data_IF_336448033283
#
_entry.id   IF_336448033283
#
_cell.length_a   1.000
_cell.length_b   1.000
_cell.length_c   1.000
_cell.angle_alpha   90.00
_cell.angle_beta   90.00
_cell.angle_gamma   90.00
#
_symmetry.space_group_name_H-M   'P 1'
#
loop_
_entity.id
_entity.type
_entity.pdbx_description
1 polymer ?
#
# COMPACT_ATOMS: atom_id res chain seq x y z
N UNK A 1 -5.13 -1.45 21.49
CA UNK A 1 -6.11 -2.06 21.27
C UNK A 1 -7.54 -1.59 21.35
N UNK A 2 -8.88 -1.91 20.91
CA UNK A 2 -10.01 -0.56 20.82
C UNK A 2 -9.83 -0.30 22.47
N UNK A 3 -9.66 -1.35 23.28
CA UNK A 3 -9.97 -1.01 24.86
C UNK A 3 -9.46 1.05 25.28
N UNK A 4 -8.34 0.57 24.62
CA UNK A 4 -6.94 1.91 25.00
C UNK A 4 -7.32 3.15 24.62
N UNK A 5 -8.30 2.73 22.69
CA UNK A 5 -8.57 4.03 22.03
C UNK A 5 -9.97 4.46 22.73
N UNK A 6 -10.85 3.23 23.35
CA UNK A 6 -12.24 4.11 23.93
C UNK A 6 -12.16 4.40 25.27
N UNK A 7 -10.95 4.44 25.93
CA UNK A 7 -10.60 4.94 27.16
C UNK A 7 -9.63 6.33 27.29
N UNK A 8 -9.03 6.87 25.85
CA UNK A 8 -8.47 7.74 25.58
C UNK A 8 -9.44 8.85 24.32
N UNK A 9 -10.42 8.46 24.08
CA UNK A 9 -11.80 8.97 23.71
C UNK A 9 -11.42 9.72 21.99
N UNK A 10 -10.57 8.77 21.71
CA UNK A 10 -9.89 8.97 20.43
C UNK A 10 -10.46 8.94 19.30
N UNK A 11 -11.66 7.48 19.51
CA UNK A 11 -12.71 7.35 18.18
C UNK A 11 -14.31 7.58 19.16
N UNK A 12 -15.51 7.83 18.20
CA UNK A 12 -16.79 7.84 18.80
C UNK A 12 -17.28 6.32 19.27
N UNK A 13 -17.96 6.68 20.76
CA UNK A 13 -18.09 5.04 20.89
C UNK A 13 -19.16 4.30 20.19
N UNK A 14 -19.79 4.92 18.91
CA UNK A 14 -20.38 3.83 18.22
C UNK A 14 -19.37 3.46 17.00
N UNK A 15 -18.27 3.76 16.93
CA UNK A 15 -17.89 3.17 16.33
C UNK A 15 -16.41 2.61 16.72
N UNK A 16 -15.89 2.26 17.90
CA UNK A 16 -15.78 1.31 18.92
C UNK A 16 -16.52 -0.10 19.08
N UNK A 17 -18.00 0.60 19.23
CA UNK A 17 -18.52 -0.64 19.65
C UNK A 17 -18.43 -1.62 17.79
N UNK A 18 -18.81 -0.90 16.62
CA UNK A 18 -19.28 -1.72 15.15
C UNK A 18 -17.44 -2.42 14.90
N UNK A 19 -16.47 -1.83 15.74
CA UNK A 19 -15.18 -2.13 15.34
C UNK A 19 -14.96 -3.25 15.97
N UNK A 20 -15.59 -3.07 17.28
CA UNK A 20 -15.32 -4.27 18.41
C UNK A 20 -16.21 -5.25 18.00
N UNK A 21 -17.54 -5.46 17.31
CA UNK A 21 -18.51 -6.41 16.71
C UNK A 21 -17.83 -6.95 15.35
N UNK A 22 -17.35 -6.23 14.57
CA UNK A 22 -16.48 -7.05 13.36
C UNK A 22 -15.60 -7.40 13.90
N UNK A 23 -14.51 -7.12 14.70
CA UNK A 23 -13.45 -7.40 15.13
C UNK A 23 -13.35 -9.25 15.65
N UNK A 24 -14.91 -9.26 16.23
CA UNK A 24 -15.59 -10.82 17.14
C UNK A 24 -16.04 -11.59 15.72
N UNK A 25 -16.33 -11.25 14.70
CA UNK A 25 -16.82 -11.73 14.00
C UNK A 25 -15.66 -12.46 12.69
N UNK A 26 -14.52 -11.71 12.19
CA UNK A 26 -13.52 -11.83 11.57
C UNK A 26 -13.10 -12.71 12.21
N UNK A 27 -12.56 -12.75 14.15
CA UNK A 27 -12.01 -13.68 14.69
C UNK A 27 -12.73 -15.18 14.61
N UNK A 28 -13.75 -15.17 14.68
CA UNK A 28 -14.73 -16.59 14.87
C UNK A 28 -14.33 -16.82 13.81
N UNK A 29 -14.58 -16.70 12.37
CA UNK A 29 -14.63 -16.76 11.02
C UNK A 29 -13.00 -17.40 11.13
N UNK A 30 -11.47 -16.75 11.49
CA UNK A 30 -10.86 -17.27 11.30
C UNK A 30 -10.36 -18.81 11.95
N UNK A 31 -11.01 -18.80 13.04
CA UNK A 31 -10.76 -19.68 14.16
C UNK A 31 -11.40 -20.77 13.24
N UNK A 32 -12.49 -20.85 13.14
CA UNK A 32 -13.46 -21.91 12.41
C UNK A 32 -12.48 -22.29 10.98
N UNK A 33 -11.82 -21.31 10.42
CA UNK A 33 -11.14 -21.60 9.12
C UNK A 33 -9.60 -22.69 9.60
N UNK A 34 -9.00 -21.96 10.82
CA UNK A 34 -7.64 -22.36 11.16
C UNK A 34 -7.94 -24.04 11.65
N UNK A 35 -9.01 -24.42 12.09
CA UNK A 35 -9.92 -25.48 13.01
C UNK A 35 -9.85 -26.36 12.01
N UNK A 36 -10.27 -25.94 10.80
CA UNK A 36 -10.71 -27.07 9.56
C UNK A 36 -9.20 -27.81 9.07
N UNK A 37 -8.34 -26.90 8.80
CA UNK A 37 -7.12 -27.37 8.48
C UNK A 37 -5.74 -27.38 8.87
N UNK A 38 -5.99 -26.98 10.38
CA UNK A 38 -4.74 -27.29 11.64
C UNK A 38 -3.64 -26.12 10.80
N UNK A 39 -3.92 -25.22 10.03
CA UNK A 39 -3.05 -24.35 9.64
C UNK A 39 -3.08 -23.33 9.95
N UNK A 40 -1.96 -22.35 10.14
CA UNK A 40 -2.24 -20.83 9.76
C UNK A 40 -2.66 -20.31 8.58
N UNK A 41 -4.32 -20.43 8.52
CA UNK A 41 -4.81 -19.94 7.07
C UNK A 41 -5.79 -18.84 6.93
N UNK A 42 -5.66 -17.92 6.56
CA UNK A 42 -6.55 -16.70 6.36
C UNK A 42 -7.89 -17.06 4.84
N UNK A 43 -7.56 -17.99 4.23
CA UNK A 43 -8.23 -18.03 3.34
C UNK A 43 -9.35 -19.23 3.36
N UNK A 44 -10.46 -18.78 2.86
CA UNK A 44 -11.33 -19.45 2.73
C UNK A 44 -11.80 -20.77 2.05
N UNK A 45 -12.46 -21.49 2.55
CA UNK A 45 -12.55 -23.49 2.11
C UNK A 45 -13.02 -23.29 0.52
N UNK A 46 -12.20 -24.13 -0.59
CA UNK A 46 -12.61 -24.09 -1.77
C UNK A 46 -13.42 -25.26 -1.85
N UNK A 47 -13.43 -26.52 -0.68
CA UNK A 47 -14.36 -27.45 -1.14
C UNK A 47 -15.84 -27.55 -0.39
N UNK A 48 -16.68 -27.94 -1.29
CA UNK A 48 -18.20 -27.95 -0.27
C UNK A 48 -18.02 -28.58 0.73
N UNK A 49 -17.32 -29.71 1.32
CA UNK A 49 -17.15 -30.08 2.81
C UNK A 49 -17.04 -29.20 3.62
N UNK A 50 -15.99 -28.55 3.32
CA UNK A 50 -15.06 -27.64 4.24
C UNK A 50 -16.14 -26.12 4.37
N UNK A 51 -16.77 -25.76 3.25
CA UNK A 51 -17.21 -24.56 2.93
C UNK A 51 -18.89 -24.91 4.08
N UNK A 52 -19.48 -25.66 3.53
CA UNK A 52 -20.43 -26.40 4.80
C UNK A 52 -20.34 -26.21 5.70
N UNK A 53 -19.16 -26.81 6.22
CA UNK A 53 -19.12 -27.18 8.07
C UNK A 53 -19.18 -25.55 8.22
N UNK A 54 -18.05 -24.67 7.73
CA UNK A 54 -17.59 -23.26 8.00
C UNK A 54 -18.82 -22.83 7.94
N UNK A 55 -19.87 -22.68 6.67
CA UNK A 55 -21.77 -22.41 7.17
C UNK A 55 -22.10 -22.56 8.40
N UNK A 56 -22.08 -23.58 8.65
CA UNK A 56 -22.58 -24.76 10.13
C UNK A 56 -22.66 -23.78 11.47
N UNK A 57 -20.61 -23.70 11.56
CA UNK A 57 -19.97 -23.58 12.55
C UNK A 57 -19.96 -21.52 12.67
N UNK A 58 -20.57 -20.70 11.24
CA UNK A 58 -20.82 -19.60 11.44
C UNK A 58 -22.04 -19.38 11.47
N UNK A 59 -23.24 -20.28 11.81
CA UNK A 59 -24.45 -19.94 11.86
C UNK A 59 -25.43 -19.66 10.49
N UNK A 60 -24.62 -19.80 9.24
CA UNK A 60 -25.67 -19.22 7.59
C UNK A 60 -26.03 -21.02 7.50
N UNK A 61 -27.27 -20.48 6.38
CA UNK A 61 -27.77 -21.31 5.97
C UNK A 61 -27.80 -21.57 4.45
N UNK A 62 -27.04 -20.56 3.85
CA UNK A 62 -26.57 -20.73 2.03
C UNK A 62 -25.23 -19.63 2.57
N UNK A 63 -24.33 -19.78 1.41
CA UNK A 63 -23.12 -19.03 1.01
C UNK A 63 -23.49 -18.16 0.60
N UNK A 64 -24.45 -18.03 0.46
CA UNK A 64 -24.73 -16.51 -0.70
C UNK A 64 -24.84 -15.47 0.54
N UNK A 65 -26.20 -15.29 1.54
CA UNK A 65 -26.20 -14.49 2.58
C UNK A 65 -24.89 -14.89 3.35
N UNK A 66 -23.96 -15.53 3.35
CA UNK A 66 -22.77 -15.80 4.47
C UNK A 66 -21.45 -14.38 3.79
N UNK A 67 -21.34 -14.88 2.27
CA UNK A 67 -19.92 -13.51 1.71
C UNK A 67 -20.79 -12.61 1.72
N UNK A 68 -22.52 -12.03 1.55
CA UNK A 68 -23.28 -10.77 1.70
C UNK A 68 -22.34 -10.36 2.99
N UNK A 69 -22.81 -11.13 4.14
CA UNK A 69 -22.46 -10.36 5.26
C UNK A 69 -21.02 -10.11 5.95
N UNK A 70 -20.29 -11.30 5.34
CA UNK A 70 -18.97 -10.91 5.13
C UNK A 70 -18.13 -9.78 4.34
N UNK A 71 -18.66 -9.44 3.56
CA UNK A 71 -18.70 -8.54 2.15
C UNK A 71 -18.33 -7.09 3.39
N UNK A 72 -20.09 -6.71 3.80
CA UNK A 72 -20.58 -5.81 4.52
C UNK A 72 -19.06 -5.53 6.19
N UNK A 73 -19.01 -6.69 7.02
CA UNK A 73 -18.55 -6.74 7.84
C UNK A 73 -16.83 -5.59 7.29
N UNK A 74 -16.12 -6.64 6.21
CA UNK A 74 -15.37 -6.20 5.61
C UNK A 74 -15.20 -4.31 4.74
N UNK A 75 -15.85 -3.99 4.32
CA UNK A 75 -16.66 -2.65 3.87
C UNK A 75 -16.58 -2.03 5.12
N UNK A 76 -17.00 -2.25 6.25
CA UNK A 76 -17.45 -1.46 7.33
C UNK A 76 -15.77 -1.37 7.61
N UNK A 77 -15.06 -2.30 8.27
CA UNK A 77 -13.52 -1.73 8.71
C UNK A 77 -13.18 -1.13 7.46
N UNK A 78 -13.17 -1.39 6.74
CA UNK A 78 -12.32 -0.51 5.69
C UNK A 78 -12.86 0.90 5.51
N UNK A 79 -14.30 1.52 5.82
CA UNK A 79 -14.81 2.44 5.55
C UNK A 79 -14.25 3.64 6.85
N UNK A 80 -14.13 2.85 7.97
CA UNK A 80 -13.83 3.14 9.41
C UNK A 80 -12.46 3.54 8.91
N UNK A 81 -11.57 2.50 8.40
CA UNK A 81 -10.50 2.54 8.53
C UNK A 81 -10.12 4.03 7.44
N UNK A 82 -10.63 4.11 6.47
CA UNK A 82 -10.42 5.27 5.30
C UNK A 82 -9.99 6.64 6.37
N UNK A 83 -11.83 6.97 7.19
CA UNK A 83 -11.99 7.83 7.77
C UNK A 83 -10.72 8.33 8.69
N UNK A 84 -10.21 7.72 9.57
CA UNK A 84 -8.81 7.52 10.38
C UNK A 84 -8.02 7.98 9.99
N UNK A 85 -7.59 7.40 8.55
CA UNK A 85 -6.44 7.73 7.81
C UNK A 85 -6.91 8.94 7.23
N UNK A 86 -7.74 9.44 6.64
CA UNK A 86 -8.28 10.69 6.20
C UNK A 86 -7.97 12.09 6.89
N UNK A 87 -8.26 11.48 8.03
CA UNK A 87 -8.29 13.12 9.33
C UNK A 87 -6.42 13.21 9.31
N UNK A 88 -5.64 12.17 8.60
CA UNK A 88 -4.48 13.07 8.73
C UNK A 88 -3.84 13.30 7.49
N UNK A 89 -4.50 13.55 6.73
CA UNK A 89 -4.96 13.36 5.01
C UNK A 89 -5.74 14.49 4.94
N UNK A 90 -5.79 15.57 5.46
CA UNK A 90 -5.77 17.22 5.32
C UNK A 90 -5.38 17.61 3.85
N UNK A 91 -5.14 17.16 2.65
CA UNK A 91 -4.23 17.37 1.32
C UNK A 91 -4.69 16.72 0.23
N UNK A 92 -5.54 15.41 0.15
CA UNK A 92 -6.13 14.55 -0.69
C UNK A 92 -6.78 15.42 -2.02
N UNK A 93 -6.02 16.04 -2.73
CA UNK A 93 -7.04 16.38 -4.12
C UNK A 93 -7.16 14.82 -4.51
N UNK A 94 -8.21 14.22 -4.81
CA UNK A 94 -8.98 13.09 -5.29
C UNK A 94 -7.93 13.30 -6.33
N UNK A 95 -7.15 11.68 -6.85
CA UNK A 95 -6.32 11.49 -8.10
C UNK A 95 -8.01 11.04 -8.97
N UNK A 96 -8.72 11.70 -9.27
CA UNK A 96 -9.73 11.29 -9.88
C UNK A 96 -9.53 11.27 -11.63
N UNK A 97 -9.38 10.06 -11.93
CA UNK A 97 -8.91 10.12 -13.38
C UNK A 97 -7.72 10.17 -14.01
N UNK A 98 -6.52 9.78 -13.14
CA UNK A 98 -5.16 9.73 -13.49
C UNK A 98 -4.46 8.19 -14.35
N UNK A 99 -5.33 8.12 -15.54
CA UNK A 99 -4.82 6.65 -15.88
C UNK A 99 -4.03 6.67 -17.25
N UNK A 100 -2.82 7.51 -16.37
CA UNK A 100 -1.53 7.33 -17.45
C UNK A 100 -0.92 5.92 -17.40
N UNK A 101 -1.17 4.98 -16.52
CA UNK A 101 -0.59 3.65 -16.56
C UNK A 101 -1.29 2.80 -17.18
N UNK A 102 -2.75 2.61 -17.30
CA UNK A 102 -3.00 1.36 -17.89
C UNK A 102 -3.30 1.41 -19.76
N UNK A 103 -3.26 2.94 -19.65
CA UNK A 103 -3.69 3.33 -21.06
C UNK A 103 -1.86 2.54 -21.93
N UNK A 104 -2.35 2.16 -22.98
CA UNK A 104 -1.28 1.80 -24.60
C UNK A 104 -0.91 2.92 -24.90
N UNK A 105 -0.89 4.00 -24.25
CA UNK A 105 -0.09 5.53 -24.83
C UNK A 105 1.18 5.56 -25.54
N UNK A 106 1.36 5.97 -26.68
CA UNK A 106 2.89 6.11 -27.69
C UNK A 106 3.28 6.95 -26.50
N UNK A 107 4.62 7.18 -26.40
CA UNK A 107 5.80 8.10 -25.83
C UNK A 107 4.89 9.27 -25.98
N UNK A 108 4.58 9.84 -27.37
CA UNK A 108 4.25 11.38 -27.63
C UNK A 108 2.71 11.56 -27.22
N UNK A 109 2.23 10.86 -26.80
CA UNK A 109 0.55 11.24 -26.09
C UNK A 109 0.96 10.92 -24.85
N UNK A 110 1.75 10.10 -24.33
CA UNK A 110 1.76 9.90 -22.90
C UNK A 110 2.83 11.59 -22.29
N UNK A 111 4.05 12.17 -23.08
CA UNK A 111 4.25 12.85 -23.08
C UNK A 111 3.36 14.19 -22.90
N UNK A 112 2.59 14.21 -24.26
CA UNK A 112 1.39 15.61 -23.69
C UNK A 112 0.33 15.28 -22.69
N UNK A 113 -0.08 14.25 -22.18
CA UNK A 113 -0.80 13.82 -21.08
C UNK A 113 -0.10 14.56 -19.84
N UNK A 114 1.47 13.83 -19.82
CA UNK A 114 2.11 14.50 -18.60
C UNK A 114 2.32 16.29 -18.86
N UNK A 115 2.42 16.83 -19.36
CA UNK A 115 2.50 18.21 -19.57
C UNK A 115 1.60 18.92 -18.72
N UNK A 116 0.32 18.05 -18.76
CA UNK A 116 -0.61 18.62 -17.70
C UNK A 116 -0.55 19.12 -16.47
N UNK A 117 0.86 17.87 -16.12
CA UNK A 117 0.55 17.70 -14.73
C UNK A 117 2.16 18.44 -14.27
N UNK A 118 3.20 18.60 -14.92
CA UNK A 118 4.45 18.52 -14.88
C UNK A 118 4.75 19.96 -13.97
N UNK A 119 5.14 20.08 -13.02
CA UNK A 119 5.84 21.56 -12.49
C UNK A 119 6.82 21.73 -13.24
N UNK A 120 8.36 20.79 -13.92
CA UNK A 120 8.76 21.15 -14.89
C UNK A 120 8.80 20.60 -16.26
N UNK A 121 7.61 21.11 -16.96
CA UNK A 121 7.42 20.83 -18.66
C UNK A 121 8.64 20.47 -19.47
N UNK A 122 10.00 20.55 -18.82
CA UNK A 122 10.98 19.64 -19.69
C UNK A 122 11.49 18.60 -19.39
N UNK A 123 10.90 18.29 -18.72
CA UNK A 123 10.89 16.49 -18.30
C UNK A 123 9.83 15.85 -18.50
N UNK A 124 8.68 16.67 -19.09
CA UNK A 124 7.24 15.61 -20.36
C UNK A 124 8.26 13.93 -20.93
N UNK A 125 9.13 14.36 -21.72
CA UNK A 125 9.74 13.59 -22.78
C UNK A 125 10.40 12.37 -21.93
N UNK A 126 11.36 12.55 -20.82
CA UNK A 126 12.42 12.03 -20.33
C UNK A 126 10.93 11.05 -19.11
N UNK A 127 10.39 11.75 -18.64
CA UNK A 127 9.30 10.76 -17.68
C UNK A 127 8.26 9.82 -18.61
N UNK A 128 8.33 10.40 -19.73
CA UNK A 128 6.90 9.22 -20.37
C UNK A 128 8.35 8.15 -20.90
N UNK A 129 9.46 8.70 -21.60
CA UNK A 129 10.20 7.18 -21.93
C UNK A 129 10.04 6.48 -20.71
N UNK A 130 10.29 7.25 -19.64
CA UNK A 130 11.01 6.18 -17.65
C UNK A 130 9.31 5.44 -17.60
N UNK A 131 8.37 6.11 -17.91
CA UNK A 131 7.24 5.03 -17.71
C UNK A 131 7.07 4.10 -18.55
N UNK A 132 7.43 3.89 -19.77
CA UNK A 132 7.27 3.52 -20.99
C UNK A 132 8.08 1.85 -20.43
N UNK A 133 9.30 2.57 -20.32
CA UNK A 133 10.49 1.54 -20.05
C UNK A 133 10.50 0.60 -18.80
N UNK A 134 9.50 1.05 -17.73
CA UNK A 134 9.10 0.48 -16.78
C UNK A 134 8.09 -0.78 -17.24
N UNK A 135 7.06 -0.25 -17.59
CA UNK A 135 5.71 -0.85 -18.30
C UNK A 135 6.42 -1.87 -18.83
N UNK A 136 7.76 -2.07 -19.77
CA UNK A 136 8.41 -2.68 -20.73
C UNK A 136 8.67 -3.68 -19.75
N UNK A 137 9.79 -3.43 -18.68
CA UNK A 137 10.17 -4.08 -18.18
C UNK A 137 8.89 -4.94 -17.06
N UNK A 138 8.53 -4.58 -16.55
CA UNK A 138 7.22 -5.70 -15.68
C UNK A 138 6.41 -6.11 -16.53
N UNK A 139 5.91 -6.02 -17.91
CA UNK A 139 5.51 -6.95 -18.90
C UNK A 139 6.08 -7.94 -19.11
N UNK A 140 7.25 -8.28 -18.71
CA UNK A 140 8.45 -9.49 -19.09
C UNK A 140 8.41 -10.38 -17.45
N UNK A 141 8.15 -9.62 -16.21
CA UNK A 141 8.41 -10.27 -15.24
C UNK A 141 7.50 -10.86 -14.80
N UNK A 142 7.28 -12.71 -14.18
CA UNK A 142 6.07 -13.04 -13.87
C UNK A 142 5.91 -12.81 -12.50
N UNK A 143 4.81 -11.25 -12.78
CA UNK A 143 4.07 -10.74 -11.38
C UNK A 143 3.09 -11.78 -12.01
N UNK A 144 2.40 -12.05 -10.49
CA UNK A 144 1.31 -12.80 -10.58
C UNK A 144 -0.08 -11.86 -10.43
N UNK A 145 -1.10 -12.38 -10.38
CA UNK A 145 -2.53 -11.36 -10.55
C UNK A 145 -2.83 -10.47 -9.46
N UNK A 146 -2.83 -10.74 -8.33
CA UNK A 146 -2.19 -9.96 -7.60
C UNK A 146 -1.44 -8.80 -7.68
N UNK A 147 -0.48 -8.56 -7.59
CA UNK A 147 0.85 -8.00 -7.59
C UNK A 147 0.56 -6.68 -8.55
N UNK A 148 -0.17 -7.61 -9.72
CA UNK A 148 -0.35 -6.64 -11.30
C UNK A 148 -1.74 -5.60 -10.80
N UNK A 149 -2.46 -5.93 -9.99
CA UNK A 149 -4.01 -5.31 -9.36
C UNK A 149 -2.91 -4.28 -8.75
N UNK A 150 -2.13 -4.63 -7.77
CA UNK A 150 -1.28 -3.96 -6.56
C UNK A 150 -0.34 -2.65 -7.45
N UNK A 151 -0.14 -2.97 -8.77
CA UNK A 151 0.48 -2.26 -10.10
C UNK A 151 -0.53 -0.97 -10.49
N UNK A 152 -1.54 -1.55 -10.65
CA UNK A 152 -2.80 -0.51 -11.49
C UNK A 152 -2.99 0.49 -10.91
N UNK A 153 -2.90 -0.22 -9.16
CA UNK A 153 -3.53 1.23 -7.92
C UNK A 153 -2.57 2.00 -7.49
N UNK A 154 -0.74 1.35 -7.59
CA UNK A 154 0.16 2.12 -7.20
C UNK A 154 0.58 2.93 -8.12
N UNK A 155 0.70 2.81 -9.12
CA UNK A 155 1.84 3.61 -10.08
C UNK A 155 1.23 4.74 -10.84
N UNK A 156 -0.41 4.68 -11.01
CA UNK A 156 -0.91 6.19 -11.01
C UNK A 156 -0.36 7.08 -9.90
N UNK A 157 -0.72 6.49 -8.91
CA UNK A 157 -0.26 7.66 -7.47
C UNK A 157 1.33 8.01 -7.50
N UNK A 158 2.16 6.78 -7.92
CA UNK A 158 3.30 7.25 -7.97
C UNK A 158 3.58 8.57 -9.11
N UNK A 159 3.29 8.02 -10.16
CA UNK A 159 3.62 9.15 -11.33
C UNK A 159 2.69 10.77 -10.91
N UNK A 160 1.69 10.69 -10.34
CA UNK A 160 1.37 11.99 -9.98
C UNK A 160 1.73 12.60 -8.98
N UNK A 161 2.57 11.92 -7.80
CA UNK A 161 3.54 12.55 -7.03
C UNK A 161 4.55 12.79 -7.49
N UNK A 162 4.98 12.27 -8.24
CA UNK A 162 6.45 12.84 -8.87
C UNK A 162 6.24 13.59 -9.96
N UNK A 163 5.17 13.86 -11.07
CA UNK A 163 4.65 14.87 -11.24
C UNK A 163 5.29 16.29 -10.89
N UNK A 164 4.79 16.61 -9.79
CA UNK A 164 4.96 17.56 -8.87
C UNK A 164 5.82 17.78 -8.53
N UNK A 165 7.36 17.17 -8.87
CA UNK A 165 8.54 17.36 -8.41
C UNK A 165 9.29 17.87 -9.44
N UNK A 166 10.52 18.90 -9.49
CA UNK A 166 10.91 19.61 -10.61
C UNK A 166 12.25 18.23 -11.27
N UNK A 167 12.49 17.46 -10.76
CA UNK A 167 13.17 16.36 -11.46
C UNK A 167 12.44 15.29 -11.83
N UNK A 168 11.44 15.38 -11.77
CA UNK A 168 10.58 13.85 -12.27
C UNK A 168 10.70 13.19 -12.69
N UNK A 169 11.84 12.88 -13.81
CA UNK A 169 12.11 12.04 -14.33
C UNK A 169 13.05 10.99 -13.20
N UNK A 170 14.04 11.99 -13.10
CA UNK A 170 15.12 10.98 -12.63
C UNK A 170 14.76 10.52 -10.63
N UNK A 171 13.43 10.96 -10.39
CA UNK A 171 12.82 10.49 -9.70
C UNK A 171 12.28 9.48 -10.06
N UNK A 172 11.16 9.17 -10.55
CA UNK A 172 10.81 8.30 -11.26
C UNK A 172 11.64 6.75 -11.18
N UNK A 173 12.78 7.34 -12.45
CA UNK A 173 13.97 6.12 -12.62
C UNK A 173 14.24 5.61 -11.28
N UNK A 174 14.22 6.77 -10.13
CA UNK A 174 14.68 5.24 -8.51
C UNK A 174 14.08 4.74 -8.15
N UNK A 175 12.21 5.16 -8.55
CA UNK A 175 11.07 4.36 -7.76
C UNK A 175 11.01 3.44 -8.87
N UNK A 176 11.41 3.40 -10.44
CA UNK A 176 11.42 2.25 -11.15
C UNK A 176 12.59 1.39 -10.78
N UNK A 177 13.46 1.55 -10.42
CA UNK A 177 14.77 0.64 -10.28
C UNK A 177 14.01 -0.02 -8.99
N UNK A 178 13.61 0.37 -7.64
CA UNK A 178 12.93 0.01 -6.58
C UNK A 178 11.61 -1.11 -7.27
N UNK A 179 11.05 -0.58 -8.02
CA UNK A 179 9.82 -1.44 -8.41
C UNK A 179 9.91 -2.88 -8.67
N UNK A 180 11.16 -2.70 -9.64
CA UNK A 180 11.44 -3.72 -10.40
C UNK A 180 12.16 -4.77 -9.86
N UNK A 181 13.03 -4.33 -8.41
CA UNK A 181 13.67 -5.56 -7.71
C UNK A 181 12.66 -6.15 -6.69
N UNK A 182 11.05 -5.35 -6.78
CA UNK A 182 10.12 -6.03 -5.34
C UNK A 182 9.08 -6.44 -6.09
N UNK A 183 8.52 -6.29 -7.50
CA UNK A 183 7.85 -6.54 -8.32
C UNK A 183 7.05 -7.89 -8.25
N UNK A 184 8.13 -8.74 -7.85
CA UNK A 184 7.61 -10.39 -7.23
C UNK A 184 7.68 -10.70 -5.59
N UNK A 185 7.70 -9.54 -5.00
CA UNK A 185 7.17 -9.89 -3.68
C UNK A 185 6.10 -8.62 -3.55
N UNK A 186 5.08 -9.07 -3.98
CA UNK A 186 4.04 -8.02 -3.55
C UNK A 186 3.95 -7.42 -2.02
N UNK A 187 3.93 -7.80 -0.95
CA UNK A 187 3.63 -7.11 0.53
C UNK A 187 4.10 -5.91 0.44
N UNK A 188 5.15 -5.62 -0.47
CA UNK A 188 5.81 -4.27 -0.50
C UNK A 188 5.36 -3.26 -1.15
N UNK A 189 4.70 -3.26 -2.70
CA UNK A 189 3.81 -3.04 -3.36
C UNK A 189 2.70 -2.31 -2.85
N UNK A 190 2.44 -3.58 -2.14
CA UNK A 190 0.82 -3.41 -1.44
C UNK A 190 0.98 -2.19 -0.25
N UNK A 191 2.61 -2.47 0.63
CA UNK A 191 2.64 -1.80 1.63
C UNK A 191 2.92 0.10 0.83
N UNK A 192 3.55 0.41 -0.30
CA UNK A 192 3.13 1.42 -0.47
C UNK A 192 2.12 2.13 -1.40
N UNK A 193 1.01 0.96 -1.79
CA UNK A 193 0.03 1.38 -2.02
C UNK A 193 -0.91 1.88 -0.95
N UNK A 194 -1.23 1.25 0.46
CA UNK A 194 -2.23 1.15 1.32
C UNK A 194 -1.98 2.42 2.24
N UNK A 195 -0.58 2.75 2.03
CA UNK A 195 0.10 3.77 2.69
C UNK A 195 0.90 5.05 1.97
N UNK A 196 0.15 6.41 1.51
CA UNK A 196 0.30 7.37 1.03
C UNK A 196 1.32 7.99 2.07
N UNK A 197 1.27 8.21 3.30
CA UNK A 197 2.73 8.70 3.89
C UNK A 197 3.72 8.02 3.56
N UNK A 198 4.00 6.56 3.68
CA UNK A 198 5.23 5.94 3.26
C UNK A 198 5.59 6.73 2.03
N UNK A 199 4.65 6.13 0.66
CA UNK A 199 4.63 6.75 -0.15
C UNK A 199 5.40 8.48 -0.32
N UNK A 200 4.68 8.96 -0.10
CA UNK A 200 5.50 10.56 -0.25
C UNK A 200 6.96 10.65 0.31
N UNK A 201 6.89 9.75 1.88
CA UNK A 201 8.42 9.94 2.55
C UNK A 201 9.38 9.34 1.58
N UNK A 202 9.07 8.34 1.23
CA UNK A 202 9.78 8.04 0.39
C UNK A 202 10.64 8.67 -1.55
N UNK A 203 9.26 9.04 -1.41
CA UNK A 203 9.30 10.20 -2.66
C UNK A 203 10.08 10.76 -2.39
N UNK A 204 10.12 11.84 -1.06
CA UNK A 204 10.81 12.91 -0.78
C UNK A 204 12.34 12.21 -0.50
N UNK A 205 12.78 11.47 0.36
CA UNK A 205 13.78 10.28 0.32
C UNK A 205 15.58 10.42 -0.79
N UNK A 206 13.99 9.59 -2.04
CA UNK A 206 14.80 9.47 -3.04
C UNK A 206 14.85 10.98 -3.97
N UNK A 207 14.36 12.01 -3.57
CA UNK A 207 14.69 13.32 -4.24
C UNK A 207 15.84 13.43 -3.60
N UNK A 208 16.08 14.04 -2.07
CA UNK A 208 17.22 14.57 -1.44
C UNK A 208 18.28 13.79 -1.34
N UNK A 209 18.18 12.52 -1.58
CA UNK A 209 19.70 11.58 -1.42
C UNK A 209 19.25 10.06 -2.43
N UNK A 210 20.60 10.26 -3.42
CA UNK A 210 21.00 9.09 -4.71
C UNK A 210 21.41 7.99 -3.78
N UNK A 211 22.17 8.18 -2.64
CA UNK A 211 22.76 7.00 -1.90
C UNK A 211 21.83 6.43 -1.18
N UNK A 212 20.69 7.10 -0.54
CA UNK A 212 19.48 6.42 -0.22
C UNK A 212 18.45 5.24 -1.08
N UNK A 213 18.37 5.85 -2.34
CA UNK A 213 17.80 5.35 -3.41
C UNK A 213 18.64 3.95 -3.65
N UNK A 214 20.16 4.05 -4.03
CA UNK A 214 20.59 2.70 -4.27
C UNK A 214 20.72 1.44 -2.97
N UNK A 215 20.63 2.41 -1.76
CA UNK A 215 20.32 1.04 -0.18
C UNK A 215 19.21 0.39 -0.35
N UNK A 216 18.14 1.33 -0.43
CA UNK A 216 16.37 0.68 -0.49
C UNK A 216 16.65 -0.28 -1.67
N UNK A 217 17.02 0.16 -2.84
CA UNK A 217 16.65 -0.93 -4.01
C UNK A 217 17.90 -2.19 -3.81
N UNK A 218 18.77 -1.98 -2.91
CA UNK A 218 19.63 -2.99 -2.61
C UNK A 218 18.60 -3.97 -1.73
N UNK A 219 18.72 -3.22 -0.48
CA UNK A 219 17.82 -3.89 0.80
C UNK A 219 16.16 -3.55 0.82
N UNK A 220 15.08 -4.01 0.19
CA UNK A 220 13.96 -3.67 0.20
C UNK A 220 13.38 -3.57 1.85
N UNK A 221 14.06 -4.64 2.68
CA UNK A 221 13.42 -4.65 3.85
C UNK A 221 13.57 -3.52 4.85
N UNK A 222 14.65 -2.38 4.05
CA UNK A 222 14.74 -0.79 4.70
C UNK A 222 13.41 0.29 4.62
N UNK A 223 12.42 -0.69 3.82
CA UNK A 223 10.75 0.20 3.81
C UNK A 223 10.24 0.12 5.05
N UNK A 224 10.51 -0.59 5.77
CA UNK A 224 10.08 -0.70 7.02
C UNK A 224 10.42 0.51 8.33
N UNK A 225 10.94 0.60 7.68
CA UNK A 225 11.90 1.97 8.67
C UNK A 225 11.26 2.82 8.14
N UNK A 226 11.06 3.33 6.76
CA UNK A 226 9.79 4.55 6.90
C UNK A 226 8.14 4.84 7.39
N UNK A 227 7.85 3.70 8.19
CA UNK A 227 6.57 3.71 8.52
C UNK A 227 7.34 4.03 10.20
N UNK A 228 8.65 4.14 10.85
CA UNK A 228 8.75 4.60 12.30
C UNK A 228 8.86 6.58 11.77
N UNK A 229 7.70 7.08 12.48
CA UNK A 229 7.70 8.50 12.13
C UNK A 229 8.69 9.16 12.98
N UNK A 230 9.03 8.58 13.85
CA UNK A 230 10.04 9.68 15.06
C UNK A 230 12.00 9.64 14.14
N UNK A 231 11.94 8.77 13.06
CA UNK A 231 13.66 8.50 12.97
C UNK A 231 13.80 9.55 11.33
N UNK A 232 12.68 10.11 10.93
CA UNK A 232 13.13 11.13 10.05
C UNK A 232 12.74 12.64 9.93
N UNK A 233 12.34 13.12 10.81
CA UNK A 233 12.13 14.20 10.88
C UNK A 233 13.46 15.55 11.92
N UNK A 234 14.20 13.90 12.69
CA UNK A 234 15.49 14.53 13.05
C UNK A 234 16.52 13.70 12.97
N UNK A 235 17.66 14.10 12.86
CA UNK A 235 18.79 12.67 12.62
C UNK A 235 18.98 12.48 14.56
N UNK A 236 19.40 11.10 14.52
CA UNK A 236 19.35 10.79 15.92
C UNK A 236 20.93 11.39 16.39
N UNK A 237 20.33 12.57 17.57
CA UNK A 237 21.58 12.80 18.52
C UNK A 237 23.14 11.71 18.31
N UNK A 238 24.20 12.67 18.74
CA UNK A 238 25.23 11.57 19.10
C UNK A 238 25.20 9.95 20.50
N UNK A 239 24.23 10.73 20.99
CA UNK A 239 24.17 9.80 21.90
C UNK A 239 23.54 8.60 21.64
N UNK A 240 21.86 9.16 21.01
CA UNK A 240 21.09 7.72 20.66
C UNK A 240 22.00 7.12 19.57
N UNK A 241 23.09 7.81 18.51
CA UNK A 241 23.55 6.95 17.38
C UNK A 241 24.41 6.40 17.92
N UNK A 242 25.13 6.53 19.16
CA UNK A 242 26.06 5.59 20.24
C UNK A 242 24.91 4.44 21.15
N UNK A 243 24.41 4.45 21.38
CA UNK A 243 23.28 3.53 22.14
C UNK A 243 22.88 2.48 20.78
N UNK A 244 22.17 2.92 19.64
CA UNK A 244 21.74 2.24 18.94
C UNK A 244 23.04 1.19 18.47
N UNK A 245 24.41 1.77 17.98
CA UNK A 245 25.47 1.07 17.72
C UNK A 245 25.84 -0.11 18.79
N UNK A 246 25.79 0.66 20.11
CA UNK A 246 25.78 -0.69 21.47
C UNK A 246 25.14 -1.85 21.25
N UNK A 247 23.59 -1.75 20.72
CA UNK A 247 22.85 -2.49 21.24
C UNK A 247 22.57 -3.64 19.48
N UNK A 248 23.57 -3.19 18.50
CA UNK A 248 24.32 -4.64 17.50
C UNK A 248 25.74 -4.93 17.49
N UNK A 249 25.94 -4.79 18.41
CA UNK A 249 27.05 -5.65 18.93
C UNK A 249 27.25 -6.59 20.30
#
# INVERSE_FOLDING_TARGET
TLKNIRALDLLPENICTLLDDCYVYLRRLENVIQEFSDKQTQTLPDNEKDCARMLVAMNYQDKETFLHDLDEVMRAVHEEFKQVVADEDNGQEKIENFDLWEADNSEEELSAELDKYLVNKSEDKELAKAIISLKHTLSRMPVGPVGRETLLELMPKVIYLVAKEEQAATIFRRIAGLIEQVALRTPYMQLLRDNNLVLERFIKLLKDNHYASELITSHPSLLDELFIPQQFDAPPSAQEFFAMFQERL
#
